data_IF_671478156784
#
_entry.id   IF_671478156784
#
_cell.length_a   1.000
_cell.length_b   1.000
_cell.length_c   1.000
_cell.angle_alpha   90.00
_cell.angle_beta   90.00
_cell.angle_gamma   90.00
#
_symmetry.space_group_name_H-M   'P 1'
#
loop_
_entity.id
_entity.type
_entity.pdbx_description
1 polymer ?
#
# COMPACT_ATOMS: atom_id res chain seq x y z
N UNK A 1 -0.23 10.95 21.88
CA UNK A 1 1.14 11.09 20.83
C UNK A 1 1.11 12.83 20.37
N UNK A 2 0.10 13.68 20.10
CA UNK A 2 0.60 14.63 19.39
C UNK A 2 1.68 15.93 20.41
N UNK A 3 0.95 15.72 21.70
CA UNK A 3 2.08 16.68 22.98
C UNK A 3 3.25 16.11 22.55
N UNK A 4 3.70 14.78 22.16
CA UNK A 4 4.99 14.37 22.49
C UNK A 4 5.90 14.73 21.31
N UNK A 5 5.37 14.52 19.90
CA UNK A 5 5.29 15.47 18.85
C UNK A 5 5.99 16.39 19.03
N UNK A 6 4.67 17.23 19.15
CA UNK A 6 4.83 18.78 19.35
C UNK A 6 6.49 19.26 20.16
N UNK A 7 6.48 18.75 21.26
CA UNK A 7 7.72 19.07 22.16
C UNK A 7 9.40 18.89 21.37
N UNK A 8 8.91 17.59 20.89
CA UNK A 8 10.35 16.89 19.84
C UNK A 8 10.33 17.99 18.65
N UNK A 9 9.47 18.10 18.08
CA UNK A 9 9.85 19.59 17.29
C UNK A 9 10.20 20.79 17.55
N UNK A 10 9.66 21.38 18.76
CA UNK A 10 9.99 22.18 19.38
C UNK A 10 11.66 21.80 19.78
N UNK A 11 12.20 20.81 20.19
CA UNK A 11 13.38 20.15 20.59
C UNK A 11 14.73 20.44 19.34
N UNK A 12 13.76 19.80 18.50
CA UNK A 12 14.84 20.12 16.86
C UNK A 12 14.67 21.54 16.18
N UNK A 13 13.71 22.20 15.99
CA UNK A 13 13.72 23.13 15.14
C UNK A 13 13.47 24.37 16.02
N UNK A 14 13.39 24.63 17.13
CA UNK A 14 13.37 25.77 18.45
C UNK A 14 11.88 26.01 18.04
N UNK A 15 11.42 26.90 19.03
CA UNK A 15 10.16 27.55 19.40
C UNK A 15 9.69 28.84 18.04
N UNK A 16 8.32 28.82 17.91
CA UNK A 16 7.65 30.09 16.46
C UNK A 16 7.21 29.41 15.33
N UNK A 17 6.50 29.73 14.95
CA UNK A 17 5.75 29.74 13.34
C UNK A 17 4.43 29.26 13.80
N UNK A 18 3.95 29.10 12.97
CA UNK A 18 2.65 28.23 12.76
C UNK A 18 2.79 26.47 12.96
N UNK A 19 3.05 25.96 13.55
CA UNK A 19 3.14 24.79 13.88
C UNK A 19 1.93 24.11 12.90
N UNK A 20 1.70 23.06 12.14
CA UNK A 20 0.47 22.25 11.87
C UNK A 20 0.72 20.34 12.16
N UNK A 21 -0.40 19.75 12.08
CA UNK A 21 -0.03 18.78 12.55
C UNK A 21 -1.01 17.52 11.51
N UNK A 22 -0.60 16.61 10.85
CA UNK A 22 -1.15 15.89 9.67
C UNK A 22 -1.12 14.47 9.98
N UNK A 23 -1.52 13.39 9.87
CA UNK A 23 -1.59 12.19 9.69
C UNK A 23 -2.13 11.00 8.34
N UNK A 24 -1.44 10.50 7.85
CA UNK A 24 -1.56 9.76 6.48
C UNK A 24 -1.58 8.58 7.31
N UNK A 25 -2.55 7.27 6.81
CA UNK A 25 -2.56 5.82 6.76
C UNK A 25 -1.35 4.83 6.17
N UNK A 26 -1.24 3.56 6.53
CA UNK A 26 -0.95 2.35 5.44
C UNK A 26 -2.37 1.74 5.14
N UNK A 27 -2.04 1.02 4.47
CA UNK A 27 -3.17 0.19 4.22
C UNK A 27 -3.38 -1.11 4.25
N UNK A 28 -3.93 -2.20 3.71
CA UNK A 28 -4.22 -3.56 3.72
C UNK A 28 -4.95 -3.61 2.47
N UNK A 29 -4.54 -4.49 1.51
CA UNK A 29 -5.55 -4.95 0.17
C UNK A 29 -6.11 -5.78 0.94
N UNK A 30 -6.83 -6.07 0.94
CA UNK A 30 -7.93 -7.18 1.23
C UNK A 30 -8.10 -8.45 -0.07
N UNK A 31 -8.33 -7.92 -1.25
CA UNK A 31 -8.20 -9.08 -2.37
C UNK A 31 -8.05 -7.74 -3.36
N UNK A 32 -7.45 -8.76 -4.50
CA UNK A 32 -6.81 -7.87 -5.66
C UNK A 32 -5.39 -7.18 -5.88
N UNK A 33 -4.42 -8.10 -5.33
CA UNK A 33 -3.00 -7.82 -5.76
C UNK A 33 -2.57 -7.56 -6.97
N UNK A 34 -1.59 -7.27 -7.46
CA UNK A 34 -1.48 -6.80 -8.98
C UNK A 34 -1.76 -6.80 -9.96
N UNK A 35 -3.01 -6.16 -9.71
CA UNK A 35 -4.11 -5.53 -10.87
C UNK A 35 -3.86 -4.43 -11.22
N UNK A 36 -4.33 -3.42 -10.19
CA UNK A 36 -3.75 -1.83 -10.23
C UNK A 36 -3.03 -1.20 -11.31
N UNK A 37 -1.68 -1.86 -11.59
CA UNK A 37 -1.39 -1.33 -12.91
C UNK A 37 -1.55 -2.44 -14.17
N UNK A 38 -2.13 -3.35 -14.06
CA UNK A 38 -3.30 -4.24 -14.87
C UNK A 38 -4.52 -3.63 -15.58
N UNK A 39 -5.09 -2.32 -15.24
CA UNK A 39 -6.44 -1.76 -15.45
C UNK A 39 -7.69 -2.76 -14.77
N UNK A 40 -7.15 -3.55 -13.64
CA UNK A 40 -8.18 -4.51 -12.92
C UNK A 40 -8.82 -3.50 -11.35
N UNK A 41 -9.34 -4.18 -11.04
CA UNK A 41 -10.18 -3.48 -9.59
C UNK A 41 -9.07 -3.60 -8.59
N UNK A 42 -9.34 -3.19 -7.11
CA UNK A 42 -8.33 -3.27 -5.99
C UNK A 42 -9.47 -2.75 -4.79
N UNK A 43 -9.27 -3.68 -3.72
CA UNK A 43 -10.28 -3.49 -2.32
C UNK A 43 -9.11 -3.08 -1.06
N UNK A 44 -8.89 -2.21 -1.42
CA UNK A 44 -8.04 -1.58 0.02
C UNK A 44 -8.87 -1.06 1.17
N UNK A 45 -8.27 -1.29 2.47
CA UNK A 45 -8.99 -0.25 3.37
C UNK A 45 -7.26 0.40 4.15
N UNK A 46 -7.85 1.57 4.37
CA UNK A 46 -6.79 2.24 5.24
C UNK A 46 -6.73 1.95 6.59
N UNK A 47 -5.86 1.68 7.51
CA UNK A 47 -5.54 1.00 8.45
C UNK A 47 -5.65 2.34 9.75
N UNK A 48 -5.36 1.84 10.83
CA UNK A 48 -5.52 2.93 12.06
C UNK A 48 -4.17 3.42 12.28
N UNK A 49 -3.11 2.72 11.62
CA UNK A 49 -1.68 2.61 11.71
C UNK A 49 -1.23 3.69 10.12
N UNK A 50 -0.15 4.81 10.75
CA UNK A 50 0.04 5.62 9.67
C UNK A 50 1.70 6.24 10.09
N UNK A 51 1.88 7.48 8.83
CA UNK A 51 2.20 8.03 9.55
C UNK A 51 1.96 9.93 9.81
N UNK A 52 2.62 10.13 10.98
CA UNK A 52 2.12 11.32 11.16
C UNK A 52 3.00 12.09 11.13
N UNK A 53 2.87 13.79 10.91
CA UNK A 53 3.69 14.54 10.51
C UNK A 53 3.38 15.97 11.58
N UNK A 54 4.47 16.83 11.79
CA UNK A 54 4.34 17.87 11.99
C UNK A 54 5.10 18.92 11.22
N UNK A 55 4.00 20.07 11.15
CA UNK A 55 5.31 20.88 9.64
C UNK A 55 5.02 22.25 9.99
N UNK A 56 5.76 23.52 9.31
CA UNK A 56 6.00 24.78 9.52
C UNK A 56 6.87 25.56 8.74
N UNK A 57 5.96 26.36 7.89
CA UNK A 57 6.51 27.40 6.70
C UNK A 57 7.64 28.11 7.53
N UNK A 58 9.08 27.92 6.41
CA UNK A 58 10.27 28.64 6.96
C UNK A 58 10.30 29.70 5.93
N UNK A 59 11.51 31.03 6.42
CA UNK A 59 11.21 32.20 5.75
C UNK A 59 12.50 32.27 4.44
N UNK A 60 13.19 30.68 4.72
CA UNK A 60 14.00 30.59 3.82
C UNK A 60 13.42 29.16 2.67
N UNK A 61 14.28 28.86 1.59
CA UNK A 61 13.91 28.11 0.73
C UNK A 61 14.85 26.74 1.49
N UNK A 62 15.22 26.34 2.58
CA UNK A 62 15.66 25.46 3.06
C UNK A 62 14.51 24.06 3.28
N UNK A 63 14.92 22.90 3.14
CA UNK A 63 13.77 21.57 3.63
C UNK A 63 14.35 21.08 4.64
N UNK A 64 14.07 21.03 5.96
CA UNK A 64 14.76 20.26 7.48
C UNK A 64 13.53 19.32 7.65
N UNK A 65 14.19 17.94 7.08
CA UNK A 65 13.72 16.40 7.66
C UNK A 65 14.18 15.87 8.93
N UNK A 66 13.12 15.71 9.77
CA UNK A 66 13.84 14.87 11.28
C UNK A 66 12.85 13.85 10.97
N UNK A 67 13.62 12.57 11.27
CA UNK A 67 12.48 11.30 11.89
C UNK A 67 12.21 11.26 13.11
N UNK A 68 11.36 10.49 14.04
CA UNK A 68 11.50 9.68 15.22
C UNK A 68 12.15 8.40 14.88
N UNK A 69 11.51 7.39 13.69
CA UNK A 69 12.10 6.55 13.65
C UNK A 69 13.59 6.39 13.23
N UNK A 70 14.38 7.22 12.54
CA UNK A 70 15.35 7.51 12.70
C UNK A 70 16.79 8.30 13.26
N UNK A 71 16.36 8.97 14.37
CA UNK A 71 16.90 9.81 14.97
C UNK A 71 18.51 10.09 14.72
N UNK A 72 19.36 8.43 14.77
CA UNK A 72 20.79 9.21 14.28
C UNK A 72 20.84 9.47 13.38
N UNK A 73 19.97 9.86 12.64
CA UNK A 73 20.81 10.51 11.02
C UNK A 73 20.51 11.91 11.55
N UNK A 74 19.80 12.41 12.46
CA UNK A 74 19.68 13.85 12.93
C UNK A 74 18.99 14.86 12.23
N UNK A 75 19.01 15.62 12.02
CA UNK A 75 18.53 16.73 10.87
C UNK A 75 19.04 16.04 9.57
N UNK A 76 18.21 15.84 8.40
CA UNK A 76 18.51 16.33 7.00
C UNK A 76 18.49 17.54 6.35
N UNK A 77 19.03 18.07 5.82
CA UNK A 77 18.64 19.37 5.09
C UNK A 77 19.09 19.28 3.77
N UNK A 78 18.41 19.67 2.94
CA UNK A 78 18.23 20.12 1.41
C UNK A 78 17.51 21.76 1.24
N UNK A 79 17.70 21.90 -0.60
CA UNK A 79 16.90 22.98 -0.54
C UNK A 79 15.32 22.42 -1.48
N UNK A 80 15.00 23.35 -1.79
CA UNK A 80 13.65 23.25 -2.73
C UNK A 80 14.57 23.60 -4.12
N UNK A 81 15.33 23.91 -4.58
CA UNK A 81 16.46 24.36 -5.61
C UNK A 81 16.74 23.41 -5.94
N UNK A 82 17.10 22.14 -5.02
CA UNK A 82 17.64 20.90 -5.48
C UNK A 82 16.93 19.65 -4.82
N UNK A 83 15.89 19.28 -5.70
CA UNK A 83 14.75 18.60 -5.78
C UNK A 83 15.00 16.98 -6.94
N UNK A 84 16.24 16.59 -6.51
CA UNK A 84 16.94 15.25 -6.85
C UNK A 84 16.88 13.93 -6.37
N UNK A 85 16.46 12.95 -6.67
CA UNK A 85 16.37 11.71 -6.51
C UNK A 85 18.50 11.26 -5.51
N UNK A 86 18.34 11.12 -4.35
CA UNK A 86 20.07 10.72 -3.79
C UNK A 86 20.12 9.13 -3.45
N UNK A 87 20.85 8.85 -3.80
CA UNK A 87 21.03 7.03 -2.53
C UNK A 87 21.03 7.84 -0.99
N UNK A 88 21.82 8.98 -0.85
CA UNK A 88 22.16 9.28 0.74
C UNK A 88 21.60 9.91 1.18
N UNK A 89 19.98 10.10 0.71
CA UNK A 89 19.12 11.31 0.96
C UNK A 89 17.72 10.13 1.81
N UNK A 90 18.10 8.58 1.62
CA UNK A 90 17.10 7.63 2.15
C UNK A 90 15.69 7.81 2.25
N UNK A 91 15.17 7.65 3.37
CA UNK A 91 13.55 8.35 3.10
C UNK A 91 13.82 9.72 2.80
N UNK A 92 14.28 10.61 3.22
CA UNK A 92 13.77 12.00 2.48
C UNK A 92 13.70 12.09 1.14
N UNK A 93 13.98 11.06 0.68
CA UNK A 93 13.58 11.08 -1.46
C UNK A 93 11.74 10.96 -1.46
N UNK A 94 11.28 10.70 -0.52
CA UNK A 94 9.61 10.51 -0.70
C UNK A 94 8.94 11.81 -0.48
N UNK A 95 9.36 12.32 0.30
CA UNK A 95 9.01 13.99 0.76
C UNK A 95 9.50 14.78 -0.33
N UNK A 96 10.55 14.53 -0.70
CA UNK A 96 11.59 15.72 -1.80
C UNK A 96 10.85 15.66 -3.54
N UNK A 97 10.68 13.57 -3.87
CA UNK A 97 9.84 13.45 -5.26
C UNK A 97 8.36 14.48 -4.90
N UNK A 98 7.30 14.18 -3.88
CA UNK A 98 6.16 14.54 -3.54
C UNK A 98 6.49 16.12 -4.19
N UNK A 99 7.08 16.87 -3.75
CA UNK A 99 7.80 18.45 -4.02
C UNK A 99 8.16 18.14 -5.46
N UNK A 100 8.43 17.79 -6.16
CA UNK A 100 9.22 17.59 -7.28
C UNK A 100 7.86 17.57 -8.37
N UNK A 101 6.99 16.23 -8.06
CA UNK A 101 5.54 16.03 -8.54
C UNK A 101 4.80 17.37 -8.51
N UNK A 102 4.52 18.08 -7.55
CA UNK A 102 4.11 19.42 -7.17
C UNK A 102 4.44 20.08 -8.48
N UNK A 103 6.18 20.37 -7.92
CA UNK A 103 6.71 21.41 -9.49
C UNK A 103 6.48 21.08 -11.30
N UNK A 104 6.30 20.10 -11.17
CA UNK A 104 6.02 18.97 -12.42
C UNK A 104 4.29 19.63 -12.89
N UNK A 105 3.72 19.46 -12.31
CA UNK A 105 2.52 20.51 -12.46
C UNK A 105 1.98 21.92 -12.44
N UNK A 106 3.01 22.53 -12.11
CA UNK A 106 3.28 23.68 -12.06
C UNK A 106 3.11 24.46 -11.00
N UNK A 107 2.88 23.95 -9.90
CA UNK A 107 2.79 24.50 -8.39
C UNK A 107 4.28 25.20 -8.42
N UNK A 108 4.60 25.97 -7.52
CA UNK A 108 5.72 26.56 -6.72
C UNK A 108 5.68 26.66 -5.97
N UNK A 109 6.75 26.83 -4.50
CA UNK A 109 7.08 26.76 -3.34
C UNK A 109 7.77 28.09 -3.13
N UNK A 110 7.19 28.99 -2.57
CA UNK A 110 7.82 30.50 -2.35
C UNK A 110 8.79 30.13 -0.94
N UNK A 111 9.07 29.47 0.02
CA UNK A 111 9.67 29.08 1.12
C UNK A 111 9.66 27.56 1.54
N UNK A 112 10.43 27.30 2.09
CA UNK A 112 10.82 25.60 2.63
C UNK A 112 9.92 25.33 4.01
N UNK A 113 10.24 23.98 4.16
CA UNK A 113 9.55 23.79 5.45
C UNK A 113 10.89 23.04 6.33
N UNK A 114 10.05 23.24 7.72
CA UNK A 114 10.58 22.56 9.01
C UNK A 114 9.56 21.24 9.05
N UNK A 115 10.14 20.13 8.75
CA UNK A 115 9.00 18.46 8.61
C UNK A 115 9.90 17.62 9.48
N UNK A 116 8.67 17.31 10.59
CA UNK A 116 9.20 16.47 11.64
C UNK A 116 8.03 15.14 11.19
N UNK A 117 8.79 13.81 11.65
CA UNK A 117 7.48 12.52 11.28
C UNK A 117 7.89 11.56 12.09
N UNK A 118 6.54 10.80 12.35
CA UNK A 118 6.89 9.34 12.62
C UNK A 118 5.96 8.75 12.41
N UNK A 119 6.39 7.44 12.08
CA UNK A 119 5.40 6.39 11.46
C UNK A 119 5.46 5.08 12.64
N UNK A 120 4.07 4.61 13.39
CA UNK A 120 4.05 3.40 13.29
C UNK A 120 3.68 1.92 12.81
N UNK A 121 3.56 2.72 11.72
CA UNK A 121 3.85 1.21 10.72
C UNK A 121 4.90 0.79 10.40
N UNK A 122 4.56 -0.75 10.68
CA UNK A 122 6.01 -1.69 10.88
C UNK A 122 6.79 -2.13 9.73
N UNK A 123 8.45 -1.39 9.79
CA UNK A 123 9.42 -1.09 8.49
C UNK A 123 9.13 -2.57 8.02
N UNK A 124 9.03 -2.61 6.62
CA UNK A 124 9.31 -3.08 6.03
C UNK A 124 8.42 -4.40 5.50
N UNK A 125 7.14 -3.79 6.01
CA UNK A 125 5.58 -5.30 6.04
C UNK A 125 4.94 -5.03 5.10
N UNK A 126 5.18 -4.20 4.29
CA UNK A 126 4.49 -4.07 2.78
C UNK A 126 3.21 -3.18 2.87
N UNK A 127 3.10 -2.83 4.24
CA UNK A 127 1.79 -1.54 4.66
C UNK A 127 1.95 -0.49 3.73
N UNK A 128 2.41 -0.50 3.34
CA UNK A 128 2.63 1.12 2.14
C UNK A 128 2.91 2.14 3.23
N UNK A 129 4.03 1.70 3.71
CA UNK A 129 5.06 3.01 4.50
C UNK A 129 5.31 4.38 3.71
N UNK A 130 5.94 3.88 2.42
CA UNK A 130 5.97 5.07 1.37
C UNK A 130 5.01 5.61 0.94
N UNK A 131 3.93 5.22 0.42
CA UNK A 131 2.46 5.92 0.23
C UNK A 131 1.83 6.98 1.03
N UNK A 132 2.25 6.10 2.32
CA UNK A 132 1.41 6.80 3.28
C UNK A 132 2.53 8.49 3.38
N UNK A 133 3.92 8.25 3.30
CA UNK A 133 4.41 9.22 3.78
C UNK A 133 4.36 10.47 2.20
N UNK A 134 4.14 9.82 1.31
CA UNK A 134 3.77 10.76 0.27
C UNK A 134 2.68 11.71 0.32
N UNK A 135 1.54 10.61 0.59
CA UNK A 135 0.22 11.66 0.90
C UNK A 135 0.10 12.35 2.16
N UNK A 136 0.97 12.16 2.76
CA UNK A 136 1.06 13.25 4.21
C UNK A 136 1.95 14.30 4.05
N UNK A 137 2.83 13.97 3.33
CA UNK A 137 3.56 15.45 2.27
C UNK A 137 2.88 16.18 1.60
N UNK A 138 1.97 15.45 0.29
CA UNK A 138 0.87 16.05 -0.45
C UNK A 138 0.46 16.88 0.07
N UNK A 139 -0.68 16.30 1.25
CA UNK A 139 -1.89 16.99 2.28
C UNK A 139 -1.30 18.14 2.87
N UNK A 140 0.18 17.93 3.27
CA UNK A 140 0.72 19.03 4.37
C UNK A 140 1.16 20.44 2.90
N UNK A 141 1.87 19.94 1.66
CA UNK A 141 1.82 21.03 0.75
C UNK A 141 0.87 21.89 0.83
N UNK A 142 -0.63 20.81 0.17
CA UNK A 142 -1.66 21.57 -0.26
C UNK A 142 -2.22 22.58 0.99
N UNK A 143 -2.01 21.89 1.87
CA UNK A 143 -2.08 23.16 3.36
C UNK A 143 -1.84 24.06 3.48
N UNK A 144 -0.01 23.82 3.83
CA UNK A 144 0.57 25.26 4.07
C UNK A 144 0.87 26.11 2.73
N UNK A 145 0.51 25.85 1.79
CA UNK A 145 0.78 26.67 0.78
C UNK A 145 -0.80 27.11 0.27
N UNK A 146 -1.91 26.42 0.73
CA UNK A 146 -2.80 26.77 0.07
C UNK A 146 -3.36 26.76 -1.29
N UNK A 147 -2.78 25.20 -1.92
CA UNK A 147 -3.67 24.64 -2.99
C UNK A 147 -5.19 24.04 -3.07
N UNK A 148 -5.76 25.14 -2.79
CA UNK A 148 -7.22 24.30 -2.44
C UNK A 148 -7.79 23.65 -3.49
N UNK A 149 -7.59 23.61 -4.50
CA UNK A 149 -8.05 23.16 -5.65
C UNK A 149 -7.69 21.76 -6.09
N UNK A 150 -6.73 21.23 -5.19
CA UNK A 150 -6.19 19.82 -5.27
C UNK A 150 -7.29 19.11 -4.09
N UNK A 151 -7.80 17.91 -5.00
CA UNK A 151 -8.40 16.83 -4.62
C UNK A 151 -7.45 15.91 -3.29
N UNK A 152 -8.18 15.32 -2.67
CA UNK A 152 -7.23 14.06 -2.10
C UNK A 152 -7.00 13.10 -3.36
N UNK A 153 -7.79 12.75 -4.21
CA UNK A 153 -7.35 11.86 -5.29
C UNK A 153 -6.23 12.57 -6.34
N UNK A 154 -6.38 13.11 -6.32
CA UNK A 154 -4.99 14.19 -6.83
C UNK A 154 -3.62 14.26 -6.29
N UNK A 155 -3.75 14.33 -4.72
CA UNK A 155 -2.79 14.00 -3.68
C UNK A 155 -2.18 12.33 -3.95
N UNK A 156 -3.38 11.23 -4.03
CA UNK A 156 -2.46 10.43 -4.38
C UNK A 156 -1.96 10.02 -5.52
N UNK A 157 -2.62 10.66 -6.96
CA UNK A 157 -1.28 10.66 -8.15
C UNK A 157 -0.49 11.18 -7.87
N UNK A 158 0.22 12.62 -7.29
CA UNK A 158 0.75 13.18 -7.38
C UNK A 158 2.08 11.95 -6.55
N UNK A 159 1.85 11.27 -5.69
CA UNK A 159 2.16 10.43 -4.48
C UNK A 159 3.01 9.33 -5.89
N UNK A 160 1.87 8.53 -6.48
CA UNK A 160 2.53 7.78 -7.30
C UNK A 160 3.19 8.30 -8.35
N UNK A 161 2.92 9.36 -8.84
CA UNK A 161 4.05 10.29 -10.47
C UNK A 161 5.49 10.05 -9.30
N UNK A 162 5.46 10.80 -8.43
CA UNK A 162 6.88 10.87 -7.06
C UNK A 162 7.67 9.43 -7.47
N UNK A 163 6.46 8.16 -6.73
CA UNK A 163 6.89 7.12 -6.35
C UNK A 163 7.47 6.30 -8.17
N UNK A 164 7.23 6.49 -9.05
CA UNK A 164 6.88 5.75 -10.48
C UNK A 164 8.40 6.72 -10.81
N UNK A 165 8.75 8.63 -10.84
CA UNK A 165 9.24 8.85 -11.87
C UNK A 165 10.43 9.51 -11.12
N UNK A 166 10.14 9.72 -9.58
CA UNK A 166 11.88 10.28 -8.75
C UNK A 166 12.44 9.25 -7.81
N UNK A 167 11.60 8.34 -7.23
CA UNK A 167 12.03 6.86 -6.75
C UNK A 167 12.25 5.73 -7.30
N UNK A 168 11.97 5.43 -8.84
CA UNK A 168 11.72 4.30 -9.29
C UNK A 168 11.20 2.91 -9.37
N UNK A 169 10.59 3.02 -8.37
CA UNK A 169 9.25 2.21 -8.22
C UNK A 169 8.10 2.18 -9.32
N UNK A 170 7.83 1.25 -10.19
CA UNK A 170 7.00 1.26 -11.52
C UNK A 170 5.22 0.60 -10.63
N UNK A 171 4.93 1.27 -9.59
CA UNK A 171 3.75 0.67 -8.86
C UNK A 171 2.51 1.30 -9.44
N UNK A 172 1.51 0.64 -9.00
CA UNK A 172 0.39 1.20 -9.73
C UNK A 172 -0.40 2.05 -8.68
N UNK A 173 -1.70 2.52 -8.65
CA UNK A 173 -2.02 3.41 -7.85
C UNK A 173 -2.74 3.37 -6.37
N UNK A 174 -3.28 2.44 -6.40
CA UNK A 174 -3.61 1.39 -5.15
C UNK A 174 -2.97 1.61 -3.66
N UNK A 175 -2.45 2.14 -3.60
CA UNK A 175 -1.30 2.22 -1.92
C UNK A 175 -1.92 3.72 -1.47
N UNK A 176 -1.44 4.70 -2.50
CA UNK A 176 -1.70 6.38 -2.77
C UNK A 176 -3.35 6.45 -2.49
N UNK A 177 -3.99 6.15 -3.34
CA UNK A 177 -5.29 5.99 -3.14
C UNK A 177 -6.27 5.40 -1.94
N UNK A 178 -5.48 4.24 -1.60
CA UNK A 178 -5.65 4.15 -0.16
C UNK A 178 -5.67 4.61 1.04
N UNK A 179 -4.18 5.22 0.77
CA UNK A 179 -4.09 6.26 2.24
C UNK A 179 -4.54 7.32 2.23
N UNK A 180 -5.03 8.07 0.22
CA UNK A 180 -5.56 9.26 1.12
C UNK A 180 -7.01 9.17 0.68
N UNK A 181 -8.09 8.08 0.30
CA UNK A 181 -9.28 8.32 0.48
C UNK A 181 -10.00 7.05 1.37
N UNK A 182 -8.96 7.07 2.19
CA UNK A 182 -9.60 5.95 2.77
C UNK A 182 -10.91 6.20 3.53
N UNK A 183 -11.39 5.67 4.36
CA UNK A 183 -13.19 5.82 5.11
C UNK A 183 -12.89 4.77 6.16
N UNK A 184 -12.99 4.81 7.42
CA UNK A 184 -13.32 4.28 9.00
C UNK A 184 -14.69 3.14 8.32
N UNK A 185 -14.50 1.71 8.66
CA UNK A 185 -14.82 0.98 8.43
C UNK A 185 -15.81 0.38 6.98
N UNK A 186 -14.84 1.14 5.80
CA UNK A 186 -15.36 0.99 4.56
C UNK A 186 -13.57 0.36 3.76
N UNK A 187 -14.03 -0.67 2.95
CA UNK A 187 -12.62 -0.84 1.86
C UNK A 187 -13.27 -0.22 0.75
N UNK A 188 -12.31 0.32 -0.17
CA UNK A 188 -12.54 1.05 -1.17
C UNK A 188 -12.59 0.01 -2.51
N UNK A 189 -13.06 -0.21 -2.79
CA UNK A 189 -13.77 -1.32 -4.57
C UNK A 189 -13.23 0.22 -5.93
N UNK A 190 -12.13 0.09 -6.40
CA UNK A 190 -11.54 1.09 -6.85
C UNK A 190 -11.56 0.08 -8.23
N UNK A 191 -11.89 0.97 -9.62
CA UNK A 191 -11.31 0.55 -11.11
C UNK A 191 -10.45 1.31 -11.40
N UNK A 192 -8.98 0.87 -11.63
CA UNK A 192 -8.09 1.63 -11.51
C UNK A 192 -7.82 2.10 -12.63
N UNK A 193 -8.23 1.96 -13.97
CA UNK A 193 -8.43 1.94 -15.19
C UNK A 193 -9.76 3.34 -14.95
N UNK A 194 -10.47 3.64 -14.85
CA UNK A 194 -10.81 5.20 -14.47
C UNK A 194 -10.96 5.65 -13.60
N UNK A 195 -10.41 5.29 -12.25
CA UNK A 195 -10.54 5.76 -11.26
C UNK A 195 -11.82 6.46 -10.61
N UNK A 196 -12.75 5.21 -11.03
CA UNK A 196 -14.04 5.24 -10.52
C UNK A 196 -13.78 4.22 -9.15
N UNK A 197 -14.63 4.71 -7.89
CA UNK A 197 -14.63 3.91 -6.90
C UNK A 197 -16.00 3.94 -5.61
N UNK A 198 -16.30 3.20 -5.34
CA UNK A 198 -16.96 3.10 -4.04
C UNK A 198 -16.56 2.90 -2.44
N UNK A 199 -17.16 3.38 -1.64
CA UNK A 199 -16.89 2.59 -0.13
C UNK A 199 -18.14 1.48 0.10
N UNK A 200 -17.14 0.10 0.25
CA UNK A 200 -17.68 -0.67 0.92
C UNK A 200 -17.85 -1.13 2.34
N UNK A 201 -18.68 -0.93 3.05
CA UNK A 201 -18.84 -1.31 4.66
C UNK A 201 -18.31 -2.69 4.47
N UNK A 202 -17.23 -3.09 5.06
CA UNK A 202 -16.70 -4.05 6.13
C UNK A 202 -17.07 -4.12 7.38
N UNK A 203 -18.35 -5.24 7.14
CA UNK A 203 -18.74 -5.42 8.25
C UNK A 203 -18.46 -7.05 8.97
N UNK A 204 -17.85 -7.11 9.64
CA UNK A 204 -17.05 -8.02 10.52
C UNK A 204 -17.50 -7.97 11.89
N UNK A 205 -19.03 -8.48 11.98
CA UNK A 205 -19.70 -8.54 13.15
C UNK A 205 -18.74 -9.34 14.24
N UNK A 206 -18.13 -10.45 13.92
CA UNK A 206 -17.56 -11.01 15.06
C UNK A 206 -16.43 -12.04 14.49
N UNK A 207 -15.49 -11.23 13.61
CA UNK A 207 -14.32 -11.22 13.27
C UNK A 207 -13.49 -10.05 13.39
N UNK A 208 -12.30 -10.17 13.23
CA UNK A 208 -10.76 -9.26 13.08
C UNK A 208 -10.16 -9.44 11.82
N UNK A 209 -9.89 -8.17 11.40
CA UNK A 209 -8.20 -8.55 10.48
C UNK A 209 -7.36 -8.25 11.03
N UNK A 210 -6.50 -9.44 11.22
CA UNK A 210 -5.36 -9.97 11.65
C UNK A 210 -4.27 -9.81 10.32
N UNK A 211 -2.93 -8.85 10.31
CA UNK A 211 -1.91 -8.68 9.88
C UNK A 211 -1.06 -9.39 10.66
N UNK A 212 -0.09 -10.50 9.53
CA UNK A 212 0.74 -11.10 10.61
C UNK A 212 2.31 -11.19 9.97
N UNK A 213 3.35 -10.24 10.11
CA UNK A 213 4.46 -9.50 9.38
C UNK A 213 5.53 -10.80 9.44
N UNK A 214 6.13 -11.75 8.69
CA UNK A 214 6.55 -12.75 8.82
C UNK A 214 8.17 -12.20 8.86
N UNK A 215 8.50 -11.21 8.99
CA UNK A 215 10.30 -10.48 8.98
C UNK A 215 10.81 -10.29 8.24
N UNK A 216 10.52 -11.39 6.83
CA UNK A 216 11.52 -11.97 6.00
C UNK A 216 11.50 -10.40 5.18
N UNK A 217 12.41 -10.15 4.34
CA UNK A 217 12.95 -9.24 3.66
C UNK A 217 13.61 -9.70 2.50
N UNK A 218 13.36 -9.15 1.38
CA UNK A 218 13.98 -10.06 0.05
C UNK A 218 14.52 -8.40 -0.41
N UNK A 219 16.63 -8.56 -0.51
CA UNK A 219 17.24 -7.31 -1.16
C UNK A 219 16.15 -6.86 -2.40
N UNK A 220 16.06 -7.50 -3.25
CA UNK A 220 15.13 -7.21 -4.84
C UNK A 220 14.03 -7.26 -4.84
N UNK A 221 13.17 -7.08 -3.99
CA UNK A 221 12.07 -6.87 -3.84
C UNK A 221 11.42 -5.74 -5.40
N UNK A 222 12.37 -4.97 -5.11
CA UNK A 222 11.82 -3.57 -6.57
C UNK A 222 12.05 -4.34 -7.75
N UNK A 223 13.20 -4.65 -8.38
CA UNK A 223 13.89 -5.48 -9.33
C UNK A 223 12.24 -6.44 -9.84
N UNK A 224 12.03 -7.49 -8.82
CA UNK A 224 11.27 -8.40 -9.17
C UNK A 224 9.83 -8.09 -9.44
N UNK A 225 9.69 -7.30 -8.39
CA UNK A 225 7.88 -6.29 -8.63
C UNK A 225 8.24 -6.26 -10.24
N UNK A 226 9.01 -5.33 -10.68
CA UNK A 226 9.33 -4.40 -11.97
C UNK A 226 8.81 -5.60 -12.77
N UNK A 227 10.02 -6.62 -13.12
CA UNK A 227 9.68 -8.01 -13.36
C UNK A 227 8.40 -8.64 -13.81
N UNK A 228 7.30 -8.64 -12.54
CA UNK A 228 6.06 -8.77 -12.75
C UNK A 228 5.39 -8.03 -13.78
N UNK A 229 5.31 -6.54 -13.57
CA UNK A 229 4.96 -5.58 -14.48
C UNK A 229 5.37 -5.75 -16.14
N UNK A 230 6.45 -6.14 -16.16
CA UNK A 230 7.27 -6.26 -17.85
C UNK A 230 6.69 -7.54 -18.31
N UNK A 231 6.01 -8.40 -17.43
CA UNK A 231 5.94 -9.58 -18.06
C UNK A 231 3.95 -9.75 -18.09
N UNK A 232 3.76 -9.01 -17.47
CA UNK A 232 2.36 -8.83 -17.98
C UNK A 232 2.33 -7.74 -19.17
N UNK A 233 2.88 -6.95 -19.53
CA UNK A 233 3.21 -5.96 -20.43
C UNK A 233 3.08 -6.80 -21.63
N UNK A 234 4.00 -7.46 -21.62
CA UNK A 234 4.59 -8.74 -22.43
C UNK A 234 3.08 -9.61 -22.99
N UNK A 235 2.31 -9.46 -22.38
CA UNK A 235 1.14 -10.18 -22.42
C UNK A 235 0.63 -10.06 -23.06
N UNK A 236 0.21 -8.75 -22.54
CA UNK A 236 -1.05 -7.43 -22.81
C UNK A 236 -0.48 -7.11 -24.29
N UNK A 237 0.75 -7.30 -24.61
CA UNK A 237 0.86 -6.63 -26.71
C UNK A 237 0.95 -7.87 -27.22
N UNK A 238 1.07 -8.96 -26.64
CA UNK A 238 0.74 -10.70 -27.41
C UNK A 238 -0.81 -10.52 -28.09
N UNK A 239 -1.55 -10.89 -26.61
CA UNK A 239 -3.02 -10.69 -26.73
C UNK A 239 -3.61 -9.39 -27.73
N UNK A 240 -3.09 -7.93 -27.91
CA UNK A 240 -3.91 -7.05 -28.52
C UNK A 240 -3.55 -7.49 -29.73
N UNK A 241 -2.67 -8.72 -30.73
CA UNK A 241 -2.55 -9.04 -31.67
C UNK A 241 -3.83 -9.53 -32.23
N UNK A 242 -4.90 -9.86 -30.95
CA UNK A 242 -6.16 -10.85 -31.74
C UNK A 242 -7.66 -10.21 -31.01
N UNK A 243 -7.21 -9.29 -29.82
CA UNK A 243 -8.31 -8.72 -29.24
C UNK A 243 -8.18 -7.26 -28.86
N UNK A 244 -9.33 -6.45 -28.56
CA UNK A 244 -8.83 -5.03 -28.84
C UNK A 244 -9.64 -4.58 -27.61
N UNK A 245 -7.97 -4.68 -26.98
CA UNK A 245 -8.00 -4.37 -25.05
C UNK A 245 -6.77 -3.37 -25.27
N UNK A 246 -6.84 -2.16 -23.77
CA UNK A 246 -5.98 -1.64 -23.03
C UNK A 246 -5.11 -2.81 -22.09
N UNK A 247 -5.50 -2.83 -21.44
CA UNK A 247 -4.93 -3.26 -20.25
C UNK A 247 -5.95 -4.70 -19.90
N UNK A 248 -4.65 -6.12 -19.12
CA UNK A 248 -5.70 -7.15 -18.85
C UNK A 248 -6.55 -7.23 -18.41
N UNK A 249 -7.02 -6.39 -17.38
CA UNK A 249 -8.43 -6.51 -16.60
C UNK A 249 -9.54 -5.88 -17.24
N UNK A 250 -9.32 -5.77 -18.72
CA UNK A 250 -10.92 -5.78 -19.63
C UNK A 250 -11.09 -6.84 -19.88
N UNK A 251 -10.52 -8.16 -19.96
CA UNK A 251 -10.47 -9.20 -20.23
C UNK A 251 -11.77 -10.09 -18.90
N UNK A 252 -12.81 -10.70 -19.37
CA UNK A 252 -13.19 -12.34 -18.47
C UNK A 252 -12.24 -13.42 -18.59
N UNK A 253 -12.05 -14.21 -17.41
CA UNK A 253 -11.83 -15.19 -17.38
C UNK A 253 -12.44 -16.15 -19.31
N UNK A 254 -13.67 -16.53 -19.20
CA UNK A 254 -13.92 -16.87 -20.93
C UNK A 254 -13.20 -16.37 -22.19
N UNK A 255 -12.86 -15.06 -22.26
CA UNK A 255 -12.07 -14.40 -22.81
C UNK A 255 -10.40 -14.83 -23.17
N UNK A 256 -10.10 -14.72 -21.83
CA UNK A 256 -8.72 -15.14 -21.86
C UNK A 256 -8.27 -16.45 -22.41
N UNK A 257 -9.11 -17.43 -21.44
CA UNK A 257 -8.78 -18.62 -22.30
C UNK A 257 -9.22 -19.13 -23.52
N UNK A 258 -9.68 -18.17 -24.09
CA UNK A 258 -10.29 -18.47 -25.64
C UNK A 258 -9.09 -18.16 -26.48
N UNK A 259 -7.85 -17.16 -26.30
CA UNK A 259 -6.94 -16.16 -26.31
C UNK A 259 -5.25 -16.54 -25.83
N UNK A 260 -5.19 -17.08 -24.58
CA UNK A 260 -3.98 -17.24 -24.02
C UNK A 260 -2.78 -17.84 -24.84
N UNK A 261 -3.55 -18.92 -25.80
CA UNK A 261 -2.13 -19.13 -26.75
C UNK A 261 -1.22 -18.27 -27.78
N UNK A 262 -1.61 -17.13 -27.66
CA UNK A 262 -1.00 -16.26 -28.84
C UNK A 262 0.24 -15.81 -27.76
N UNK A 263 0.10 -16.30 -26.57
CA UNK A 263 1.18 -15.47 -25.36
C UNK A 263 1.78 -16.94 -25.73
N UNK A 264 3.42 -16.48 -26.23
CA UNK A 264 4.64 -16.93 -26.34
C UNK A 264 5.26 -17.68 -25.21
N UNK A 265 5.29 -16.73 -24.22
CA UNK A 265 6.29 -17.12 -22.80
C UNK A 265 4.92 -17.69 -21.94
N UNK A 266 5.09 -19.19 -21.74
CA UNK A 266 4.44 -19.27 -20.30
C UNK A 266 4.44 -18.63 -19.05
N UNK A 267 5.49 -17.72 -19.00
CA UNK A 267 5.96 -17.05 -17.80
C UNK A 267 4.58 -16.19 -17.77
N UNK A 268 4.73 -15.36 -19.03
CA UNK A 268 3.92 -14.41 -19.33
C UNK A 268 2.28 -14.78 -19.35
N UNK A 269 2.31 -15.73 -19.96
CA UNK A 269 1.07 -16.34 -19.56
C UNK A 269 0.25 -16.57 -18.17
N UNK A 270 0.99 -17.21 -17.32
CA UNK A 270 0.74 -17.10 -15.76
C UNK A 270 0.32 -15.77 -15.12
N UNK A 271 1.65 -15.02 -15.57
CA UNK A 271 1.01 -13.91 -14.93
C UNK A 271 -0.41 -13.04 -15.40
N UNK A 272 -0.75 -13.17 -16.80
CA UNK A 272 -1.75 -12.58 -17.20
C UNK A 272 -2.45 -13.18 -16.66
N UNK A 273 -2.87 -14.67 -16.91
CA UNK A 273 -3.64 -15.56 -15.87
C UNK A 273 -4.07 -14.82 -14.77
N UNK A 274 -2.91 -15.00 -13.51
CA UNK A 274 -3.31 -14.29 -12.52
C UNK A 274 -3.95 -12.96 -12.77
N UNK A 275 -3.48 -11.79 -13.41
CA UNK A 275 -4.14 -10.15 -13.50
C UNK A 275 -5.98 -10.68 -13.65
N UNK A 276 -6.25 -11.20 -14.88
CA UNK A 276 -7.22 -11.59 -15.31
C UNK A 276 -8.23 -12.16 -14.32
N UNK A 277 -7.65 -13.24 -13.75
CA UNK A 277 -8.58 -14.12 -12.48
C UNK A 277 -8.92 -13.14 -11.11
N UNK A 278 -7.71 -12.88 -10.79
CA UNK A 278 -7.81 -12.29 -9.61
C UNK A 278 -8.51 -10.58 -9.90
N UNK A 279 -8.64 -10.12 -10.93
CA UNK A 279 -9.56 -8.97 -10.99
C UNK A 279 -10.93 -9.28 -10.96
N UNK A 280 -11.27 -10.39 -11.64
CA UNK A 280 -12.76 -11.13 -11.71
C UNK A 280 -12.68 -11.54 -10.17
N UNK A 281 -11.77 -12.23 -9.56
CA UNK A 281 -11.91 -12.96 -8.40
C UNK A 281 -12.51 -11.50 -7.18
N UNK A 282 -12.00 -10.46 -7.18
CA UNK A 282 -12.07 -9.18 -6.53
C UNK A 282 -13.60 -8.62 -6.56
N UNK A 283 -14.13 -8.94 -7.79
CA UNK A 283 -15.50 -8.20 -8.68
C UNK A 283 -16.70 -9.27 -7.48
N UNK A 284 -15.79 -10.73 -7.58
CA UNK A 284 -17.06 -11.61 -7.12
C UNK A 284 -16.94 -11.70 -5.25
N UNK A 285 -15.84 -11.03 -4.93
CA UNK A 285 -15.59 -11.07 -3.89
C UNK A 285 -16.02 -9.97 -2.66
N UNK A 286 -16.08 -8.61 -3.22
CA UNK A 286 -16.74 -7.75 -2.95
C UNK A 286 -18.41 -7.55 -3.26
N UNK A 287 -19.06 -8.54 -3.97
CA UNK A 287 -20.22 -8.68 -4.23
C UNK A 287 -20.38 -9.75 -3.35
N UNK A 288 -19.76 -10.76 -3.00
CA UNK A 288 -20.06 -11.64 -1.97
C UNK A 288 -20.30 -10.54 0.05
N UNK A 289 -19.33 -9.62 -0.20
CA UNK A 289 -19.42 -9.14 1.11
C UNK A 289 -20.32 -8.26 1.42
N UNK A 290 -20.89 -7.85 0.00
CA UNK A 290 -21.85 -6.78 0.51
C UNK A 290 -23.63 -7.75 0.52
N UNK A 291 -23.19 -8.49 0.02
CA UNK A 291 -24.47 -9.71 0.52
C UNK A 291 -24.05 -10.09 2.06
N UNK A 292 -23.50 -10.18 2.51
CA UNK A 292 -22.82 -10.65 4.08
C UNK A 292 -22.48 -12.03 4.00
N UNK A 293 -22.04 -12.24 2.87
CA UNK A 293 -21.39 -13.78 2.41
C UNK A 293 -19.91 -13.46 2.78
N UNK A 294 -19.68 -13.85 4.40
CA UNK A 294 -18.26 -13.66 4.77
C UNK A 294 -17.52 -14.95 4.00
N UNK A 295 -18.11 -15.92 4.69
CA UNK A 295 -17.62 -17.21 3.67
C UNK A 295 -16.99 -17.34 2.51
N UNK A 296 -17.95 -17.14 1.53
CA UNK A 296 -17.57 -16.80 0.04
C UNK A 296 -16.48 -15.54 0.19
N UNK A 297 -16.49 -14.75 0.49
CA UNK A 297 -15.41 -13.74 1.19
C UNK A 297 -14.11 -14.42 0.79
N UNK A 298 -13.88 -15.12 2.04
CA UNK A 298 -13.11 -16.14 2.92
C UNK A 298 -12.38 -17.18 1.91
N UNK A 299 -13.08 -17.94 1.37
CA UNK A 299 -12.82 -18.64 0.34
C UNK A 299 -12.27 -17.74 -0.85
N UNK A 300 -12.51 -16.57 -1.63
CA UNK A 300 -12.04 -15.77 -2.82
C UNK A 300 -10.81 -15.48 -2.30
N UNK A 301 -10.68 -15.30 -0.82
CA UNK A 301 -8.97 -14.57 -0.78
C UNK A 301 -8.19 -15.79 -0.61
N UNK A 302 -8.59 -17.03 0.17
CA UNK A 302 -7.51 -17.91 -0.47
C UNK A 302 -7.13 -19.09 -1.34
N UNK A 303 -8.69 -18.58 -2.44
CA UNK A 303 -7.80 -18.74 -3.64
C UNK A 303 -6.97 -17.39 -4.68
N UNK A 304 -7.44 -16.13 -4.14
CA UNK A 304 -6.03 -15.21 -4.16
C UNK A 304 -4.85 -15.49 -3.81
N UNK A 305 -4.50 -15.93 -2.37
CA UNK A 305 -3.41 -16.85 -2.26
C UNK A 305 -2.52 -17.64 -3.05
N UNK A 306 -3.21 -18.87 -3.89
CA UNK A 306 -2.80 -19.84 -4.61
C UNK A 306 -2.01 -19.14 -5.62
N UNK A 307 -3.03 -18.05 -6.55
CA UNK A 307 -3.13 -17.79 -7.81
C UNK A 307 -1.92 -16.92 -7.54
N UNK A 308 -1.31 -16.24 -6.20
CA UNK A 308 -0.33 -15.40 -6.28
C UNK A 308 0.61 -16.22 -5.71
N UNK A 309 0.69 -17.19 -5.51
CA UNK A 309 1.94 -18.50 -4.89
C UNK A 309 2.33 -18.85 -6.40
N UNK A 310 1.42 -19.40 -7.28
CA UNK A 310 1.79 -20.75 -8.23
C UNK A 310 1.66 -19.94 -9.44
N UNK A 311 0.64 -19.06 -9.63
CA UNK A 311 0.61 -18.07 -11.55
C UNK A 311 1.39 -16.95 -11.58
N UNK A 312 1.36 -16.26 -10.26
CA UNK A 312 1.82 -14.82 -10.17
C UNK A 312 3.47 -15.27 -9.72
N UNK A 313 3.57 -15.88 -8.83
CA UNK A 313 5.03 -16.17 -8.09
C UNK A 313 5.80 -15.07 -7.39
N UNK A 314 4.76 -14.40 -6.53
CA UNK A 314 5.29 -13.47 -5.67
C UNK A 314 5.28 -13.99 -4.02
N UNK A 315 4.85 -14.96 -4.08
CA UNK A 315 5.40 -15.12 -1.91
C UNK A 315 6.59 -16.28 -1.99
N UNK A 316 6.67 -16.07 -0.64
CA UNK A 316 7.81 -17.02 -0.58
C UNK A 316 7.38 -17.87 0.55
N UNK A 317 8.55 -19.14 1.13
CA UNK A 317 8.13 -20.40 1.85
C UNK A 317 7.12 -20.06 3.12
N UNK A 318 8.06 -18.79 3.80
CA UNK A 318 7.89 -18.42 5.11
C UNK A 318 6.48 -17.65 4.99
N UNK A 319 6.08 -17.14 3.84
CA UNK A 319 4.35 -16.54 3.84
C UNK A 319 4.05 -17.82 3.75
N UNK A 320 4.09 -18.75 2.87
CA UNK A 320 2.87 -19.96 2.35
C UNK A 320 3.28 -20.54 3.96
N UNK A 321 3.98 -20.72 4.79
CA UNK A 321 4.32 -21.05 5.90
C UNK A 321 2.85 -20.57 6.74
N UNK A 322 2.86 -19.43 7.02
CA UNK A 322 1.52 -18.42 7.90
C UNK A 322 0.72 -18.72 7.27
N UNK A 323 0.18 -18.49 5.94
CA UNK A 323 -1.34 -19.13 5.53
C UNK A 323 -1.57 -20.20 5.48
N UNK A 324 -0.58 -21.72 5.02
CA UNK A 324 -0.67 -22.77 5.55
C UNK A 324 -1.35 -22.89 7.07
N UNK A 325 -0.73 -22.48 7.73
CA UNK A 325 -0.86 -22.41 9.57
C UNK A 325 -2.30 -21.80 9.67
N UNK A 326 -2.68 -20.88 9.26
CA UNK A 326 -3.70 -19.93 9.23
C UNK A 326 -4.89 -20.48 8.92
N UNK A 327 -4.81 -21.25 7.62
CA UNK A 327 -5.68 -22.29 7.28
C UNK A 327 -6.15 -23.53 8.26
N UNK A 328 -5.59 -23.84 8.88
CA UNK A 328 -5.67 -25.37 9.90
C UNK A 328 -6.01 -24.86 11.27
N UNK A 329 -6.49 -23.08 11.43
CA UNK A 329 -6.72 -22.63 12.51
C UNK A 329 -8.28 -22.66 12.65
N UNK A 330 -9.87 -23.27 13.43
CA UNK A 330 -10.97 -22.61 13.07
C UNK A 330 -10.98 -21.78 13.63
N UNK A 331 -12.43 -20.95 12.30
CA UNK A 331 -12.35 -19.52 13.39
C UNK A 331 -11.94 -18.94 11.95
N UNK A 332 -10.59 -19.34 11.41
CA UNK A 332 -10.01 -17.95 10.98
C UNK A 332 -10.79 -18.25 9.04
N UNK A 333 -11.35 -17.24 8.97
CA UNK A 333 -12.62 -17.54 7.55
C UNK A 333 -11.66 -17.71 6.19
N UNK A 334 -10.45 -16.49 6.29
CA UNK A 334 -9.69 -16.34 4.77
C UNK A 334 -8.15 -15.83 5.34
N UNK A 335 -6.99 -15.92 4.47
CA UNK A 335 -5.83 -15.96 4.80
C UNK A 335 -5.08 -16.06 3.29
N UNK A 336 -4.31 -15.08 3.15
CA UNK A 336 -3.81 -14.69 1.92
C UNK A 336 -2.31 -13.67 2.39
N UNK A 337 -1.38 -13.53 1.06
CA UNK A 337 -0.20 -12.77 1.12
C UNK A 337 -0.93 -11.62 0.92
N UNK A 338 -0.84 -10.16 1.48
CA UNK A 338 -1.01 -8.66 1.00
C UNK A 338 0.52 -7.83 0.72
N UNK A 339 0.32 -7.03 -0.31
CA UNK A 339 0.99 -6.03 -1.17
C UNK A 339 2.02 -6.82 -1.83
N UNK A 340 3.28 -6.11 -2.15
CA UNK A 340 3.88 -6.68 -3.50
C UNK A 340 4.65 -7.94 -3.05
N UNK A 341 4.47 -8.46 -2.70
CA UNK A 341 4.66 -10.14 -2.25
C UNK A 341 6.29 -9.68 -1.80
N UNK A 342 6.84 -11.02 -2.53
CA UNK A 342 8.70 -11.53 -2.05
C UNK A 342 8.54 -11.09 -0.83
N UNK A 343 7.61 -11.84 0.55
CA UNK A 343 7.50 -11.52 1.71
C UNK A 343 6.53 -11.04 2.39
N UNK A 344 7.09 -9.77 3.49
CA UNK A 344 6.41 -9.05 4.41
C UNK A 344 5.07 -9.19 5.09
N UNK A 345 3.46 -9.47 4.96
CA UNK A 345 2.95 -9.54 5.42
C UNK A 345 2.05 -10.67 4.77
N UNK A 346 0.96 -11.14 5.89
CA UNK A 346 -0.48 -12.03 5.82
C UNK A 346 -1.69 -11.25 5.98
N UNK A 347 -2.56 -11.51 5.37
CA UNK A 347 -3.63 -10.32 6.16
C UNK A 347 -4.84 -11.78 6.12
N UNK A 348 -5.36 -11.92 7.69
CA UNK A 348 -6.00 -12.96 7.92
C UNK A 348 -7.44 -12.11 8.37
N UNK A 349 -8.79 -12.88 8.39
CA UNK A 349 -10.26 -12.49 8.39
C UNK A 349 -10.19 -13.46 9.49
N UNK A 350 -10.68 -12.94 10.86
CA UNK A 350 -10.59 -14.30 12.47
C UNK A 350 -11.46 -14.29 13.13
N UNK A 351 -12.02 -15.27 13.64
CA UNK A 351 -13.09 -14.82 14.19
C UNK A 351 -13.13 -14.51 15.74
N UNK A 352 -13.23 -13.55 16.43
CA UNK A 352 -13.11 -12.71 17.26
C UNK A 352 -12.88 -13.96 18.60
N UNK A 353 -13.59 -15.07 18.65
CA UNK A 353 -13.34 -15.90 19.46
C UNK A 353 -11.71 -16.88 19.18
N UNK A 354 -11.52 -16.61 17.88
CA UNK A 354 -10.09 -17.53 17.40
C UNK A 354 -8.99 -16.68 17.84
N UNK A 355 -9.05 -15.26 17.79
CA UNK A 355 -8.13 -14.52 17.45
C UNK A 355 -6.98 -14.79 18.54
N UNK A 356 -6.83 -14.92 19.71
CA UNK A 356 -5.81 -15.63 20.58
C UNK A 356 -5.30 -16.86 20.19
N UNK A 357 -5.86 -17.91 20.10
CA UNK A 357 -5.53 -19.22 19.39
C UNK A 357 -4.70 -18.79 18.29
N UNK A 358 -5.24 -17.93 17.21
CA UNK A 358 -4.95 -17.79 15.80
C UNK A 358 -3.26 -17.15 16.14
N UNK A 359 -3.16 -16.28 17.11
CA UNK A 359 -1.69 -15.41 17.51
C UNK A 359 -1.00 -16.29 17.88
N UNK A 360 -1.28 -17.23 19.33
CA UNK A 360 -0.54 -18.24 19.69
C UNK A 360 0.15 -19.17 19.08
N UNK A 361 -0.87 -19.89 18.11
CA UNK A 361 -0.93 -21.43 17.62
C UNK A 361 0.36 -21.13 16.48
N UNK A 362 -0.05 -20.05 15.25
CA UNK A 362 0.41 -19.80 14.11
C UNK A 362 1.93 -18.75 14.45
N UNK A 363 1.96 -18.39 15.93
CA UNK A 363 3.22 -17.85 15.88
C UNK A 363 4.18 -18.58 16.33
N UNK A 364 4.01 -19.87 17.62
CA UNK A 364 5.01 -20.75 17.46
C UNK A 364 5.23 -21.34 16.58
N UNK A 365 4.10 -22.20 15.81
CA UNK A 365 4.43 -22.92 14.86
C UNK A 365 5.72 -22.23 13.69
N UNK A 366 5.19 -21.02 13.51
CA UNK A 366 5.95 -20.26 12.38
C UNK A 366 7.67 -20.48 13.15
N UNK A 367 7.52 -19.87 14.23
CA UNK A 367 9.16 -19.63 14.77
C UNK A 367 9.74 -20.96 14.87
N UNK A 368 8.96 -21.98 15.19
CA UNK A 368 9.85 -23.89 15.65
C UNK A 368 10.14 -23.95 13.39
N UNK A 369 9.19 -24.08 12.44
CA UNK A 369 9.91 -23.91 11.09
C UNK A 369 10.29 -22.77 10.86
N UNK A 370 10.46 -21.81 10.85
CA UNK A 370 11.27 -20.53 10.36
C UNK A 370 12.74 -20.32 11.06
N UNK A 371 12.31 -20.29 12.18
CA UNK A 371 13.82 -20.00 13.51
C UNK A 371 13.46 -18.52 14.00
N UNK A 372 12.31 -17.75 13.32
CA UNK A 372 12.20 -16.25 14.19
C UNK A 372 10.93 -16.35 14.30
N UNK A 373 10.68 -15.25 15.35
CA UNK A 373 8.98 -14.50 15.38
C UNK A 373 8.64 -14.13 14.44
N UNK A 374 7.13 -14.40 14.49
CA UNK A 374 6.19 -13.51 13.21
C UNK A 374 5.70 -12.32 14.29
N UNK A 375 5.28 -11.41 13.51
CA UNK A 375 4.27 -10.34 14.32
C UNK A 375 2.95 -9.90 14.28
N UNK A 376 1.80 -10.06 14.77
CA UNK A 376 0.63 -9.92 14.60
C UNK A 376 0.33 -8.60 15.23
N UNK A 377 -0.57 -8.09 14.51
CA UNK A 377 -1.37 -7.05 14.67
C UNK A 377 -2.78 -7.29 14.69
N UNK A 378 -4.04 -7.13 15.64
CA UNK A 378 -5.04 -6.82 15.49
C UNK A 378 -5.73 -5.19 14.84
N UNK A 379 -5.87 -4.93 13.79
CA UNK A 379 -6.03 -3.70 12.94
C UNK A 379 -7.45 -3.40 13.05
N UNK A 380 -7.81 -2.31 13.07
CA UNK A 380 -9.19 -1.58 12.67
C UNK A 380 -8.85 -0.61 11.61
N UNK A 381 -10.14 -0.92 10.52
CA UNK A 381 -10.47 0.63 9.33
C UNK A 381 -9.91 1.50 9.75
N UNK A 382 -9.60 2.47 9.40
CA UNK A 382 -9.25 3.99 9.76
C UNK A 382 -9.89 4.92 8.58
N UNK A 383 -9.91 6.09 8.86
CA UNK A 383 -10.01 6.97 7.74
C UNK A 383 -8.43 7.29 7.27
N UNK A 384 -9.11 7.89 5.99
CA UNK A 384 -7.63 8.33 4.88
C UNK A 384 -7.26 9.56 5.55
N UNK A 385 -5.58 10.44 4.71
CA UNK A 385 -5.38 11.48 5.03
C UNK A 385 -6.06 12.39 5.91
N UNK A 386 -5.76 12.78 6.58
CA UNK A 386 -6.41 14.10 7.57
C UNK A 386 -5.59 15.11 8.19
N UNK A 387 -6.11 16.29 8.81
CA UNK A 387 -5.46 17.39 9.70
C UNK A 387 -5.87 16.75 10.92
N UNK A 388 -4.22 17.25 11.76
CA UNK A 388 -4.80 16.24 13.25
C UNK A 388 -4.79 17.59 14.27
N UNK A 389 -4.04 18.73 14.16
CA UNK A 389 -3.70 19.78 14.96
C UNK A 389 -3.37 21.00 14.35
#
# INVERSE_FOLDING_TARGET
>A
MEKKLLEKFIEVYGEGGEIRGYFAPGRVNLIGEHTDYNGGHVFPCALTLGTYGLARKREDRKLRFYSLNFQRLGVTETSLDDLVPSDKAGWTNYPKGVMWAFEKRGYTFDCGVDFLIYGNIPNGSGLSSSASLEVLTGLMLKDLYGVEELTMQDLALIGQYSENNFNGMNCGIMDQFASAMGKKDCAIFLDTSTLEFEYAPVKLKDARIVITNSKVKHSLVGSAYNDRRNECETALRELQTVVDIKALGELTEEEFEAHKDVITSDICRKRAKHAVYENQRTIRAVKALKENNVEEFGRLMNASHVSLRDDYEVSCEEIDILVDLAWKISGVIGSRITGGGFGGCTVSIVKNDAVDTFISTVGEKYKEAVGHEAEFYVVDIGDGAHKIA
#
